data_IF_761204686359
#
_entry.id   IF_761204686359
#
_cell.length_a   1.000
_cell.length_b   1.000
_cell.length_c   1.000
_cell.angle_alpha   90.00
_cell.angle_beta   90.00
_cell.angle_gamma   90.00
#
_symmetry.space_group_name_H-M   'P 1'
#
loop_
_entity.id
_entity.type
_entity.pdbx_description
1 polymer ?
#
# COMPACT_ATOMS: atom_id res chain seq x y z
N UNK A 1 -21.22 18.30 -3.75
CA UNK A 1 -19.92 17.49 -3.46
C UNK A 1 -18.74 17.80 -4.41
N UNK A 2 -17.68 18.51 -3.86
CA UNK A 2 -16.62 18.70 -5.04
C UNK A 2 -16.08 17.71 -5.96
N UNK A 3 -15.92 17.85 -6.56
CA UNK A 3 -15.21 16.76 -7.58
C UNK A 3 -13.78 16.22 -7.42
N UNK A 4 -12.91 16.66 -6.06
CA UNK A 4 -12.14 16.09 -5.45
C UNK A 4 -12.42 14.86 -4.53
N UNK A 5 -13.97 15.40 -3.70
CA UNK A 5 -13.90 14.28 -2.34
C UNK A 5 -14.95 12.81 -3.23
N UNK A 6 -15.40 13.29 -4.34
CA UNK A 6 -15.91 12.17 -4.74
C UNK A 6 -14.63 11.23 -5.92
N UNK A 7 -13.98 11.78 -6.23
CA UNK A 7 -12.39 10.98 -6.61
C UNK A 7 -11.90 10.72 -5.55
N UNK A 8 -12.16 11.17 -4.05
CA UNK A 8 -11.49 10.41 -2.94
C UNK A 8 -12.06 9.37 -2.83
N UNK A 9 -13.75 8.90 -2.91
CA UNK A 9 -14.27 8.28 -2.14
C UNK A 9 -14.37 6.92 -3.27
N UNK A 10 -14.19 7.27 -4.51
CA UNK A 10 -14.11 6.07 -5.59
C UNK A 10 -12.92 5.73 -5.50
N UNK A 11 -12.02 6.51 -5.32
CA UNK A 11 -10.77 5.85 -5.34
C UNK A 11 -10.22 4.94 -4.11
N UNK A 12 -10.76 5.04 -2.69
CA UNK A 12 -10.67 4.38 -1.60
C UNK A 12 -12.21 3.07 -1.79
N UNK A 13 -12.89 3.55 -1.98
CA UNK A 13 -13.90 2.59 -1.77
C UNK A 13 -14.41 1.68 -3.12
N UNK A 14 -14.52 2.41 -4.43
CA UNK A 14 -15.02 1.77 -5.60
C UNK A 14 -13.74 1.69 -6.46
N UNK A 15 -12.48 2.21 -6.28
CA UNK A 15 -11.45 1.84 -7.03
C UNK A 15 -10.08 1.23 -6.22
N UNK A 16 -10.07 0.63 -5.10
CA UNK A 16 -9.45 0.73 -4.40
C UNK A 16 -8.07 -0.32 -4.79
N UNK A 17 -7.21 0.28 -5.19
CA UNK A 17 -5.54 -0.74 -6.06
C UNK A 17 -5.81 -2.19 -5.33
N UNK A 18 -5.87 -2.08 -4.05
CA UNK A 18 -5.65 -4.02 -3.39
C UNK A 18 -6.60 -4.63 -3.58
N UNK A 19 -8.02 -4.18 -3.08
CA UNK A 19 -9.63 -4.76 -2.80
C UNK A 19 -9.91 -4.77 -4.10
N UNK A 20 -9.70 -4.29 -5.30
CA UNK A 20 -11.19 -4.17 -6.70
C UNK A 20 -9.79 -4.33 -7.87
N UNK A 21 -8.66 -3.47 -7.45
CA UNK A 21 -7.93 -4.09 -8.67
C UNK A 21 -6.72 -5.09 -8.97
N UNK A 22 -6.91 -5.75 -7.55
CA UNK A 22 -5.87 -6.76 -7.15
C UNK A 22 -4.18 -6.18 -7.29
N UNK A 23 -3.59 -5.38 -7.22
CA UNK A 23 -2.45 -4.39 -7.31
C UNK A 23 -1.76 -4.39 -6.18
N UNK A 24 -0.73 -4.49 -5.88
CA UNK A 24 0.06 -4.04 -4.46
C UNK A 24 0.19 -5.47 -4.04
N UNK A 25 -0.62 -6.75 -4.51
CA UNK A 25 -0.21 -7.86 -3.76
C UNK A 25 0.84 -8.01 -2.85
N UNK A 26 1.95 -7.94 -3.68
CA UNK A 26 3.19 -8.27 -2.81
C UNK A 26 3.72 -7.98 -1.37
N UNK A 27 3.90 -6.60 -1.75
CA UNK A 27 4.28 -5.71 -0.09
C UNK A 27 2.99 -6.03 1.11
N UNK A 28 1.49 -6.43 0.07
CA UNK A 28 0.24 -6.39 1.16
C UNK A 28 0.70 -7.68 2.00
N UNK A 29 1.14 -8.73 1.14
CA UNK A 29 1.50 -10.25 2.05
C UNK A 29 2.55 -9.72 3.03
N UNK A 30 3.63 -9.34 2.71
CA UNK A 30 5.44 -9.27 3.01
C UNK A 30 5.01 -8.94 3.71
N UNK A 31 4.56 -7.13 4.26
CA UNK A 31 4.65 -6.66 5.29
C UNK A 31 3.54 -5.87 6.25
N UNK A 32 2.49 -6.80 6.01
CA UNK A 32 0.65 -6.51 7.12
C UNK A 32 1.16 -7.89 8.23
N UNK A 33 2.06 -8.11 8.53
CA UNK A 33 2.69 -8.37 9.91
C UNK A 33 2.32 -7.76 11.18
N UNK A 34 2.29 -6.39 11.19
CA UNK A 34 1.63 -5.73 11.93
C UNK A 34 1.32 -4.84 11.52
N UNK A 35 0.21 -3.37 12.00
CA UNK A 35 -0.31 -2.70 11.32
C UNK A 35 0.35 -1.62 10.92
N UNK A 36 1.07 -1.17 12.21
CA UNK A 36 2.15 -0.12 11.88
C UNK A 36 3.17 0.17 10.98
N UNK A 37 3.70 -1.33 10.54
CA UNK A 37 4.66 -1.30 9.61
C UNK A 37 3.67 -1.63 8.54
N UNK A 38 2.68 -1.67 8.07
CA UNK A 38 1.71 -1.70 6.86
C UNK A 38 1.61 0.14 6.89
N UNK A 39 0.84 0.62 7.78
CA UNK A 39 0.92 1.98 7.35
C UNK A 39 2.15 2.81 7.14
N UNK A 40 3.39 2.14 7.90
CA UNK A 40 4.89 2.93 7.09
C UNK A 40 5.18 2.89 6.02
N UNK A 41 4.77 1.43 5.62
CA UNK A 41 4.93 1.25 4.06
C UNK A 41 3.72 2.10 3.30
N UNK A 42 2.58 1.79 2.91
CA UNK A 42 1.77 2.08 2.72
C UNK A 42 1.97 4.10 2.75
N UNK A 43 2.53 5.21 3.25
CA UNK A 43 2.52 6.24 3.26
C UNK A 43 3.82 6.39 2.70
N UNK A 44 4.93 5.76 2.59
CA UNK A 44 5.95 5.46 1.97
C UNK A 44 5.84 5.36 0.36
N UNK A 45 5.14 4.20 -0.20
CA UNK A 45 4.67 3.98 -1.02
C UNK A 45 3.65 4.91 -1.82
N UNK A 46 2.80 6.28 -1.29
CA UNK A 46 1.71 7.24 -1.62
C UNK A 46 3.23 8.30 -2.20
N UNK A 47 4.11 8.49 -1.17
CA UNK A 47 4.90 9.40 -1.52
C UNK A 47 5.39 9.17 -2.77
N UNK A 48 6.33 8.10 -2.69
CA UNK A 48 6.68 7.35 -3.87
C UNK A 48 6.02 7.11 -5.07
N UNK A 49 4.70 7.36 -5.19
CA UNK A 49 3.57 7.05 -6.13
C UNK A 49 3.26 8.57 -6.50
N UNK A 50 3.42 9.70 -5.52
CA UNK A 50 2.97 10.91 -5.47
C UNK A 50 4.41 11.81 -6.60
N UNK A 51 5.54 11.47 -6.53
CA UNK A 51 6.85 12.11 -7.16
C UNK A 51 6.69 10.84 -8.40
N UNK A 52 6.89 10.41 -8.48
CA UNK A 52 6.77 8.86 -9.78
C UNK A 52 5.63 9.07 -10.84
N UNK A 53 4.88 9.65 -10.61
CA UNK A 53 3.12 10.14 -11.13
C UNK A 53 3.63 11.43 -11.71
N UNK A 54 4.13 12.49 -10.89
CA UNK A 54 4.41 13.63 -11.69
C UNK A 54 5.91 13.65 -12.58
N UNK A 55 6.74 13.07 -11.97
CA UNK A 55 8.07 12.85 -13.17
C UNK A 55 7.94 12.31 -14.32
N UNK A 56 7.31 11.04 -14.13
CA UNK A 56 6.52 10.59 -15.19
C UNK A 56 5.86 10.96 -16.24
N UNK A 57 4.75 11.82 -15.44
CA UNK A 57 3.75 12.78 -16.53
C UNK A 57 4.68 14.28 -17.07
N UNK A 58 5.35 14.49 -16.54
CA UNK A 58 6.51 15.48 -17.31
C UNK A 58 7.37 15.02 -18.35
N UNK A 59 8.37 13.85 -18.22
CA UNK A 59 9.14 13.30 -18.98
C UNK A 59 8.25 12.34 -20.07
N UNK A 60 6.98 12.23 -20.24
CA UNK A 60 6.19 11.50 -21.30
C UNK A 60 6.43 11.93 -22.63
N UNK A 61 6.75 13.28 -22.90
CA UNK A 61 7.19 13.25 -24.37
C UNK A 61 8.71 13.27 -24.87
N UNK A 62 9.24 12.87 -23.79
CA UNK A 62 10.62 12.10 -23.96
C UNK A 62 11.18 10.72 -24.30
N UNK A 63 10.24 10.00 -23.08
CA UNK A 63 10.62 8.80 -23.36
C UNK A 63 10.06 7.90 -24.35
N UNK A 64 10.51 7.28 -25.28
CA UNK A 64 10.16 6.77 -26.59
C UNK A 64 9.05 5.44 -26.04
N UNK A 65 8.20 5.04 -26.38
CA UNK A 65 7.17 3.87 -26.17
C UNK A 65 8.20 2.23 -25.73
N UNK A 66 9.18 2.23 -26.88
CA UNK A 66 10.03 0.99 -26.48
C UNK A 66 10.67 0.56 -25.02
N UNK A 67 11.02 1.57 -24.71
CA UNK A 67 11.49 2.16 -23.37
C UNK A 67 11.10 2.54 -21.95
N UNK A 68 9.88 2.26 -22.12
CA UNK A 68 9.07 2.44 -21.04
C UNK A 68 8.96 2.31 -19.71
N UNK A 69 8.81 1.29 -19.76
CA UNK A 69 9.22 0.13 -18.61
C UNK A 69 10.16 0.19 -17.64
N UNK A 70 11.06 -0.14 -18.71
CA UNK A 70 12.77 0.54 -18.19
C UNK A 70 13.15 1.83 -17.64
N UNK A 71 12.55 2.45 -18.17
CA UNK A 71 12.67 3.99 -17.93
C UNK A 71 12.02 4.38 -16.19
N UNK A 72 10.66 4.29 -16.19
CA UNK A 72 9.81 3.68 -15.53
C UNK A 72 10.36 3.45 -14.01
N UNK A 73 10.96 1.96 -13.89
CA UNK A 73 11.73 1.11 -12.84
C UNK A 73 13.53 2.47 -12.10
N UNK A 74 13.94 3.00 -13.10
CA UNK A 74 15.08 3.93 -12.73
C UNK A 74 14.67 5.38 -11.84
N UNK A 75 13.49 5.67 -12.64
CA UNK A 75 13.08 6.46 -12.05
C UNK A 75 12.49 6.80 -10.44
N UNK A 76 11.76 5.22 -10.56
CA UNK A 76 11.22 5.05 -9.17
C UNK A 76 12.26 4.27 -8.30
N UNK A 77 13.23 3.53 -9.06
CA UNK A 77 14.72 3.01 -8.16
C UNK A 77 15.26 4.44 -7.63
N UNK A 78 15.44 5.80 -7.87
CA UNK A 78 16.07 6.64 -7.57
C UNK A 78 14.94 7.24 -6.78
N UNK A 79 14.26 7.52 -6.97
CA UNK A 79 13.05 7.64 -5.37
C UNK A 79 12.92 7.25 -4.11
N UNK A 80 13.06 5.60 -4.78
CA UNK A 80 12.77 4.70 -3.44
C UNK A 80 13.93 4.96 -2.37
N UNK A 81 14.93 5.09 -3.78
CA UNK A 81 16.24 4.89 -2.68
C UNK A 81 16.54 6.73 -1.84
N UNK A 82 16.16 7.93 -2.32
CA UNK A 82 16.02 9.15 -1.66
C UNK A 82 15.08 8.72 0.04
N UNK A 83 14.17 8.30 -0.84
CA UNK A 83 13.08 7.83 0.66
C UNK A 83 13.78 6.59 1.53
N UNK A 84 14.65 5.86 1.00
CA UNK A 84 15.37 5.36 1.85
C UNK A 84 16.09 5.63 3.16
N UNK A 85 17.41 6.78 2.12
CA UNK A 85 17.96 7.41 3.30
C UNK A 85 17.54 7.90 4.24
N UNK A 86 16.23 9.39 3.65
CA UNK A 86 15.67 9.72 4.18
C UNK A 86 14.85 8.74 5.86
N UNK A 87 14.24 7.75 5.63
CA UNK A 87 13.95 7.13 6.62
C UNK A 87 14.63 6.58 7.73
N UNK A 88 16.74 6.34 7.03
CA UNK A 88 17.76 6.03 7.90
C UNK A 88 17.93 7.32 8.91
N UNK A 89 17.78 8.02 8.29
CA UNK A 89 18.37 9.59 8.73
C UNK A 89 17.20 9.99 9.74
N UNK A 90 15.21 9.77 9.75
CA UNK A 90 14.88 10.27 10.68
C UNK A 90 14.46 9.65 11.69
N UNK A 91 13.97 8.27 10.86
CA UNK A 91 13.50 7.06 11.92
C UNK A 91 13.98 5.79 11.73
N UNK A 92 15.01 5.48 12.61
CA UNK A 92 15.87 4.43 12.29
C UNK A 92 15.39 3.07 12.65
N UNK A 93 14.41 3.30 13.57
CA UNK A 93 13.36 1.98 14.30
C UNK A 93 12.37 1.54 13.25
N UNK A 94 11.93 2.36 12.27
CA UNK A 94 10.87 1.95 11.53
C UNK A 94 11.72 1.59 10.30
N UNK A 95 13.09 2.05 9.75
CA UNK A 95 13.66 1.31 8.74
C UNK A 95 14.25 -0.24 9.16
N UNK A 96 14.62 0.12 10.67
CA UNK A 96 15.33 -1.70 10.89
C UNK A 96 13.91 -2.95 10.85
N UNK A 97 13.04 -2.00 10.72
CA UNK A 97 12.00 -3.09 10.53
C UNK A 97 10.83 -3.19 8.69
N UNK A 98 11.71 -2.18 8.19
CA UNK A 98 10.97 -2.20 6.77
C UNK A 98 12.30 -2.35 5.48
N UNK A 99 13.16 -1.80 6.66
CA UNK A 99 14.88 -1.68 5.17
C UNK A 99 14.71 -2.85 4.30
N UNK A 100 14.34 -4.38 4.47
CA UNK A 100 14.35 -5.05 3.69
C UNK A 100 13.02 -5.35 2.45
N UNK A 101 12.06 -4.54 3.16
CA UNK A 101 11.13 -4.27 1.92
C UNK A 101 10.90 -3.36 1.10
N UNK A 102 11.94 -2.13 2.18
CA UNK A 102 11.73 -0.82 0.96
C UNK A 102 11.97 -1.32 -0.66
N UNK A 103 13.32 -2.08 -0.99
CA UNK A 103 13.30 -1.93 -2.43
C UNK A 103 11.97 -3.23 -2.98
N UNK A 104 10.69 -3.55 -2.28
CA UNK A 104 9.77 -4.31 -3.11
C UNK A 104 9.10 -2.77 -3.54
N UNK A 105 9.40 -1.94 -3.37
CA UNK A 105 8.37 -0.72 -3.63
C UNK A 105 8.63 -0.02 -5.13
N UNK A 106 9.89 -0.25 -5.73
CA UNK A 106 10.50 -0.90 -7.01
C UNK A 106 9.57 -0.94 -8.13
N UNK A 107 9.40 -2.09 -7.85
CA UNK A 107 8.93 -3.38 -8.18
C UNK A 107 7.52 -3.51 -8.26
N UNK A 108 6.96 -2.79 -7.25
CA UNK A 108 5.42 -2.52 -7.08
C UNK A 108 4.33 -2.25 -7.85
N UNK A 109 3.58 -3.28 -8.37
CA UNK A 109 2.39 -3.32 -9.58
C UNK A 109 1.87 -2.37 -9.45
N UNK A 110 1.08 -1.65 -8.65
CA UNK A 110 0.59 -0.20 -8.13
C UNK A 110 1.69 0.40 -8.83
N UNK A 111 2.55 1.52 -8.51
CA UNK A 111 3.09 2.16 -9.26
C UNK A 111 3.48 2.08 -10.63
N UNK A 112 3.98 0.37 -10.61
CA UNK A 112 4.12 0.43 -12.16
C UNK A 112 2.71 0.70 -13.35
N UNK A 113 1.69 0.07 -12.91
CA UNK A 113 0.77 0.08 -13.32
C UNK A 113 -0.18 1.45 -13.71
N UNK A 114 -0.20 2.41 -12.69
CA UNK A 114 -0.37 4.03 -12.65
C UNK A 114 0.19 4.42 -13.72
N UNK A 115 1.78 4.69 -13.19
CA UNK A 115 2.68 5.32 -14.52
C UNK A 115 2.11 5.07 -16.06
N UNK A 116 1.74 3.70 -16.12
CA UNK A 116 1.88 3.33 -17.83
C UNK A 116 -0.34 3.59 -18.21
N UNK A 117 -0.74 3.45 -16.75
CA UNK A 117 -2.11 3.17 -17.35
C UNK A 117 -3.01 4.59 -17.22
N UNK A 118 -2.17 5.88 -16.36
CA UNK A 118 -2.95 7.33 -16.19
C UNK A 118 -1.09 7.93 -16.50
N UNK A 119 -0.13 8.27 -15.09
CA UNK A 119 0.41 9.51 -15.45
C UNK A 119 0.64 9.74 -17.03
N UNK A 120 1.34 8.57 -17.74
CA UNK A 120 1.78 8.13 -19.32
C UNK A 120 0.75 9.25 -20.34
N UNK A 121 -0.44 9.15 -20.29
CA UNK A 121 -1.44 10.02 -20.94
C UNK A 121 -1.70 11.22 -20.21
N UNK A 122 -1.72 11.41 -19.05
CA UNK A 122 -2.31 12.32 -18.41
C UNK A 122 -1.40 13.82 -18.02
N UNK A 123 -1.58 14.75 -17.72
CA UNK A 123 -1.25 16.17 -17.14
C UNK A 123 -0.66 15.80 -15.58
N UNK A 124 0.32 16.27 -15.86
CA UNK A 124 1.46 16.39 -14.52
C UNK A 124 0.44 16.56 -13.06
N UNK A 125 -0.66 17.49 -12.99
CA UNK A 125 -1.22 18.06 -12.17
C UNK A 125 -2.30 16.80 -11.69
N UNK A 126 -3.17 16.36 -12.72
CA UNK A 126 -3.97 15.23 -12.23
C UNK A 126 -3.36 14.16 -12.15
N UNK A 127 -2.10 13.95 -12.63
CA UNK A 127 -1.57 12.39 -12.20
C UNK A 127 -1.36 12.28 -10.75
N UNK A 128 -0.34 13.86 -9.84
CA UNK A 128 -0.02 13.66 -8.68
C UNK A 128 -1.20 13.54 -8.09
N UNK A 129 -2.82 14.07 -8.04
CA UNK A 129 -3.80 13.64 -7.33
C UNK A 129 -4.39 12.22 -7.49
N UNK A 130 -4.41 11.59 -8.31
CA UNK A 130 -4.33 10.27 -8.57
C UNK A 130 -3.40 9.42 -7.94
N UNK A 131 -1.77 9.73 -7.96
CA UNK A 131 -0.77 9.29 -7.18
C UNK A 131 -1.30 9.49 -5.50
N UNK A 132 -1.89 10.39 -5.49
CA UNK A 132 -1.87 10.47 -3.98
C UNK A 132 -3.49 9.91 -3.67
N UNK A 133 -4.32 9.60 -4.15
CA UNK A 133 -5.64 9.15 -4.12
C UNK A 133 -5.33 7.62 -3.98
N UNK A 134 -4.55 6.75 -4.81
CA UNK A 134 -4.25 5.66 -5.09
C UNK A 134 -3.40 5.02 -3.88
N UNK A 135 -2.60 6.21 -3.20
CA UNK A 135 -1.43 6.04 -2.47
C UNK A 135 -2.20 5.68 -1.41
N UNK A 136 -3.15 6.25 -0.83
CA UNK A 136 -3.92 6.62 -0.16
C UNK A 136 -5.24 5.43 0.50
N UNK A 137 -5.78 4.92 -0.95
CA UNK A 137 -7.00 3.70 -0.72
C UNK A 137 -5.63 2.21 -0.96
N UNK A 138 -3.97 2.49 -1.30
CA UNK A 138 -3.87 1.14 -0.84
C UNK A 138 -3.35 1.03 0.72
N UNK A 139 -2.79 2.64 1.50
CA UNK A 139 -2.26 2.89 2.60
C UNK A 139 -3.39 1.88 3.63
N UNK A 140 -4.85 2.26 3.34
CA UNK A 140 -6.11 2.33 3.81
C UNK A 140 -5.99 0.02 3.69
N UNK A 141 -5.73 -0.45 2.86
CA UNK A 141 -5.92 -1.34 2.64
C UNK A 141 -4.55 -2.39 3.12
N UNK A 142 -3.84 -1.99 3.54
CA UNK A 142 -2.86 -2.38 3.91
C UNK A 142 -2.81 -2.38 5.87
N UNK A 143 -3.30 -0.98 5.95
CA UNK A 143 -3.64 -0.71 7.66
C UNK A 143 -4.49 -1.96 8.25
N UNK A 144 -5.53 -1.94 7.11
CA UNK A 144 -6.84 -3.30 7.85
C UNK A 144 -6.12 -4.37 7.60
N UNK A 145 -5.55 -4.86 6.80
CA UNK A 145 -5.08 -6.06 6.49
C UNK A 145 -4.25 -6.24 7.79
N UNK A 146 -3.44 -5.58 8.07
CA UNK A 146 -1.89 -5.76 9.35
C UNK A 146 -2.93 -5.53 10.54
N UNK A 147 -4.17 -4.85 10.40
CA UNK A 147 -4.73 -5.08 11.89
C UNK A 147 -5.41 -6.76 12.03
N UNK A 148 -6.43 -7.61 11.00
CA UNK A 148 -6.73 -8.38 11.08
C UNK A 148 -5.48 -9.47 11.57
N UNK A 149 -4.52 -9.53 11.07
CA UNK A 149 -3.22 -10.08 11.15
C UNK A 149 -3.20 -10.44 12.41
N UNK A 150 -2.62 -9.15 12.46
CA UNK A 150 -1.82 -9.01 14.04
C UNK A 150 -2.89 -9.19 15.18
N UNK A 151 -4.33 -8.57 14.98
CA UNK A 151 -5.14 -9.25 16.35
C UNK A 151 -4.98 -10.87 16.12
N UNK A 152 -5.39 -11.89 14.84
CA UNK A 152 -5.66 -13.08 14.68
C UNK A 152 -4.08 -14.01 15.17
N UNK A 153 -3.24 -13.29 14.94
CA UNK A 153 -1.66 -13.87 14.86
C UNK A 153 -0.92 -14.26 16.18
N UNK A 154 -1.03 -12.31 16.41
CA UNK A 154 -0.35 -12.07 17.78
C UNK A 154 -1.28 -12.14 18.69
N UNK A 155 -2.84 -11.88 18.96
CA UNK A 155 -3.15 -11.44 19.57
C UNK A 155 -3.14 -10.02 20.54
N UNK A 156 -2.57 -9.26 19.58
CA UNK A 156 -1.88 -7.63 19.94
C UNK A 156 -2.51 -6.68 19.31
N UNK A 157 -2.71 -5.88 19.55
CA UNK A 157 -3.40 -4.47 18.73
C UNK A 157 -1.90 -3.42 18.75
N UNK A 158 -1.73 -3.01 17.56
CA UNK A 158 -0.97 -1.98 17.56
C UNK A 158 0.80 -2.11 18.64
N UNK A 159 1.16 -3.49 17.81
CA UNK A 159 2.44 -4.18 18.30
C UNK A 159 3.65 -3.74 17.53
N UNK A 160 3.39 -2.57 17.72
CA UNK A 160 4.81 -1.65 16.89
C UNK A 160 5.47 -1.00 17.27
N UNK A 161 6.36 -0.85 17.35
CA UNK A 161 7.50 -0.46 17.55
C UNK A 161 7.75 1.25 18.39
N UNK A 162 6.56 1.26 18.84
CA UNK A 162 7.04 3.21 19.30
C UNK A 162 6.97 2.90 20.82
N UNK A 163 7.64 3.24 20.50
CA UNK A 163 8.18 4.09 22.55
C UNK A 163 7.84 2.76 23.66
N UNK A 164 8.14 1.33 23.37
CA UNK A 164 8.41 -0.07 24.27
C UNK A 164 6.68 -0.38 24.89
N UNK A 165 6.19 -0.02 24.04
CA UNK A 165 4.81 -0.02 24.60
C UNK A 165 4.53 -1.32 24.08
N UNK A 166 4.37 -2.24 24.62
CA UNK A 166 3.62 -3.86 24.89
C UNK A 166 2.41 -3.72 24.51
N UNK A 167 1.95 -3.73 22.73
CA UNK A 167 0.51 -3.55 22.35
C UNK A 167 -0.20 -3.92 23.25
N UNK A 168 -1.99 -3.69 23.12
CA UNK A 168 -2.92 -4.00 24.10
C UNK A 168 -3.05 -5.70 23.95
N UNK A 169 -2.93 -6.72 24.65
CA UNK A 169 -2.91 -7.48 25.12
C UNK A 169 -4.26 -8.11 24.78
N UNK A 170 -5.35 -8.67 23.69
CA UNK A 170 -6.54 -9.11 23.76
C UNK A 170 -5.84 -10.23 24.96
N UNK A 171 -7.01 -10.59 25.98
CA UNK A 171 -6.54 -11.64 26.75
C UNK A 171 -6.97 -12.83 26.41
N UNK A 172 -8.03 -12.99 25.25
CA UNK A 172 -8.53 -14.21 24.71
C UNK A 172 -8.08 -14.39 23.50
N UNK A 173 -7.18 -14.08 22.60
CA UNK A 173 -6.01 -14.65 21.82
C UNK A 173 -4.88 -14.79 21.87
N UNK A 174 -4.10 -14.19 23.27
CA UNK A 174 -2.76 -13.89 23.43
C UNK A 174 -2.76 -15.18 24.22
N UNK A 175 -3.40 -16.54 24.34
CA UNK A 175 -3.82 -17.82 25.51
C UNK A 175 -2.90 -18.97 24.40
N UNK A 176 -3.34 -18.57 23.13
CA UNK A 176 -3.24 -19.25 21.41
C UNK A 176 -3.21 -18.63 20.40
N UNK A 177 -1.63 -18.04 20.28
CA UNK A 177 -1.82 -17.53 18.87
C UNK A 177 -1.37 -18.32 17.54
N UNK A 178 -2.75 -17.88 16.74
CA UNK A 178 -2.38 -18.92 15.41
C UNK A 178 -0.72 -18.08 14.67
N UNK A 179 -0.17 -18.81 14.97
CA UNK A 179 1.13 -18.33 13.88
C UNK A 179 0.80 -18.28 12.61
N UNK A 180 0.27 -19.27 12.31
CA UNK A 180 -0.60 -19.82 10.64
C UNK A 180 -0.70 -18.48 10.17
N UNK A 181 -1.37 -17.65 10.58
CA UNK A 181 -1.71 -15.89 10.16
C UNK A 181 -0.78 -15.46 9.87
N UNK A 182 0.25 -15.28 10.82
CA UNK A 182 1.41 -14.31 10.33
C UNK A 182 2.18 -14.83 8.85
N UNK A 183 2.21 -16.07 8.87
CA UNK A 183 2.78 -16.62 7.71
C UNK A 183 2.07 -16.21 6.50
N UNK A 184 2.77 -15.95 4.67
CA UNK A 184 2.39 -15.84 4.06
C UNK A 184 1.14 -16.01 3.69
N UNK A 185 1.01 -17.54 3.67
CA UNK A 185 -0.13 -18.17 3.62
C UNK A 185 -1.51 -17.61 4.75
N UNK A 186 -1.32 -17.42 5.80
CA UNK A 186 -2.76 -16.73 6.30
C UNK A 186 -2.83 -14.98 5.96
N UNK A 187 -2.11 -14.27 4.79
CA UNK A 187 -2.17 -13.64 4.21
C UNK A 187 -3.11 -13.49 3.15
N UNK A 188 -2.95 -14.76 2.65
CA UNK A 188 -3.73 -14.91 1.51
C UNK A 188 -5.47 -15.44 1.85
N UNK A 189 -5.41 -16.32 2.68
CA UNK A 189 -6.81 -16.89 3.49
C UNK A 189 -7.43 -15.66 3.62
N UNK A 190 -6.55 -14.80 4.49
CA UNK A 190 -7.28 -13.28 4.75
C UNK A 190 -8.10 -12.50 3.99
N UNK A 191 -6.88 -12.55 2.90
CA UNK A 191 -6.93 -11.46 2.02
C UNK A 191 -8.37 -11.80 1.25
N UNK A 192 -8.38 -13.45 0.86
CA UNK A 192 -10.23 -13.93 0.25
C UNK A 192 -11.26 -13.79 0.76
N UNK A 193 -11.21 -13.86 2.96
CA UNK A 193 -12.04 -13.71 3.34
C UNK A 193 -12.82 -11.81 3.35
N UNK A 194 -12.04 -11.50 3.35
CA UNK A 194 -11.50 -9.56 3.17
C UNK A 194 -12.50 -9.37 2.03
N UNK A 195 -11.78 -9.83 0.71
CA UNK A 195 -12.57 -9.76 -0.63
C UNK A 195 -13.66 -10.46 -0.71
N UNK A 196 -14.19 -11.82 -0.23
CA UNK A 196 -15.73 -12.37 -0.40
C UNK A 196 -16.68 -11.51 0.70
N UNK A 197 -16.50 -10.59 1.61
CA UNK A 197 -16.80 -9.80 2.64
C UNK A 197 -17.33 -8.17 1.84
N UNK A 198 -16.27 -7.73 1.12
CA UNK A 198 -16.42 -6.67 0.07
C UNK A 198 -17.44 -6.76 -1.25
N UNK A 199 -16.76 -7.82 -1.83
CA UNK A 199 -17.97 -8.21 -2.94
C UNK A 199 -19.53 -8.64 -2.67
N UNK A 200 -20.07 -8.93 -1.26
CA UNK A 200 -20.76 -9.61 -0.77
C UNK A 200 -21.77 -8.20 -0.43
N UNK A 201 -20.57 -7.17 0.25
CA UNK A 201 -21.54 -5.92 0.70
C UNK A 201 -22.43 -4.78 -0.79
N UNK A 202 -21.06 -4.69 -1.52
CA UNK A 202 -21.07 -4.15 -3.15
C UNK A 202 -22.64 -4.95 -4.01
N UNK A 203 -22.23 -6.20 -3.94
CA UNK A 203 -23.62 -6.99 -4.53
C UNK A 203 -25.08 -6.71 -4.06
N UNK A 204 -25.06 -6.50 -2.67
CA UNK A 204 -26.36 -5.99 -1.73
C UNK A 204 -26.43 -4.37 -2.17
N UNK A 205 -25.75 -3.93 -2.45
CA UNK A 205 -25.90 -2.46 -2.96
C UNK A 205 -26.33 -2.12 -3.87
N UNK A 206 -26.00 -3.17 -5.14
CA UNK A 206 -26.79 -2.84 -6.66
C UNK A 206 -28.20 -3.45 -6.45
N UNK A 207 -28.49 -4.69 -5.94
CA UNK A 207 -29.78 -5.03 -5.62
C UNK A 207 -30.69 -4.09 -5.00
N UNK A 208 -30.29 -2.44 -4.67
CA UNK A 208 -31.16 -1.96 -3.66
C UNK A 208 -31.67 -0.37 -5.04
#
# INVERSE_FOLDING_TARGET
MNKCTERLYNGIVKENPTFVLMLGMCPTLAVTTSAINGLGMGLSTTVVLLFSNMIISALRKIIPDRVRIPAYIVIVASLVTMVQLLLQAYVPSLYSALGIYIPLIVVNCIILGRAEAYASKNKVLPSALDGVVMGLGFTFALVLMGFFRELLGAGTILSGYVNGVNGIAVPFFHSNPMVMMILPAGGFLMMGFILAAIQKIMARKEDK
#
